data_IF_661471233545
#
_entry.id   IF_661471233545
#
_cell.length_a   1.000
_cell.length_b   1.000
_cell.length_c   1.000
_cell.angle_alpha   90.00
_cell.angle_beta   90.00
_cell.angle_gamma   90.00
#
_symmetry.space_group_name_H-M   'P 1'
#
loop_
_entity.id
_entity.type
_entity.pdbx_description
1 polymer ?
#
# COMPACT_ATOMS: atom_id res chain seq x y z
N UNK A 1 3.49 -5.20 13.45
CA UNK A 1 5.19 -5.26 13.03
C UNK A 1 4.91 -6.76 13.18
N UNK A 2 5.00 -7.33 11.74
CA UNK A 2 5.01 -8.74 11.64
C UNK A 2 6.21 -9.66 12.05
N UNK A 3 6.02 -10.55 12.34
CA UNK A 3 6.92 -11.46 13.39
C UNK A 3 7.61 -12.31 12.34
N UNK A 4 9.43 -12.30 12.13
CA UNK A 4 9.90 -13.64 10.78
C UNK A 4 9.06 -15.00 10.86
N UNK A 5 9.34 -15.21 9.96
CA UNK A 5 8.56 -16.64 9.85
C UNK A 5 9.62 -17.51 10.29
N UNK A 6 10.52 -17.56 11.06
CA UNK A 6 12.19 -17.85 11.53
C UNK A 6 11.79 -17.48 12.80
N UNK A 7 10.76 -16.53 13.47
CA UNK A 7 10.22 -16.72 15.21
C UNK A 7 9.10 -17.55 15.54
N UNK A 8 8.42 -17.41 14.13
CA UNK A 8 7.00 -18.04 14.18
C UNK A 8 7.00 -19.60 14.15
N UNK A 9 8.42 -20.49 12.92
CA UNK A 9 8.53 -21.46 13.25
C UNK A 9 9.06 -22.04 14.43
N UNK A 10 10.24 -20.86 15.32
CA UNK A 10 10.84 -21.72 16.58
C UNK A 10 9.99 -21.87 17.44
N UNK A 11 8.65 -21.05 17.34
CA UNK A 11 7.57 -21.66 18.48
C UNK A 11 7.16 -23.10 18.44
N UNK A 12 7.44 -24.00 17.69
CA UNK A 12 7.06 -25.29 17.23
C UNK A 12 8.05 -26.14 16.77
N UNK A 13 9.24 -25.65 16.43
CA UNK A 13 10.42 -26.52 16.59
C UNK A 13 11.81 -25.97 16.34
N UNK A 14 12.76 -26.88 17.06
CA UNK A 14 13.89 -26.37 16.56
C UNK A 14 14.44 -26.27 14.45
N UNK A 15 15.59 -25.07 14.72
CA UNK A 15 15.67 -24.75 13.21
C UNK A 15 16.78 -24.99 12.83
N UNK A 16 17.60 -26.40 11.78
CA UNK A 16 18.35 -26.54 10.92
C UNK A 16 18.91 -25.27 10.21
N UNK A 17 20.35 -25.10 9.87
CA UNK A 17 20.53 -23.88 9.18
C UNK A 17 19.59 -23.64 7.69
N UNK A 18 19.54 -25.09 6.60
CA UNK A 18 18.81 -25.38 5.92
C UNK A 18 17.68 -24.55 5.96
N UNK A 19 16.68 -24.87 6.69
CA UNK A 19 15.85 -24.81 7.35
C UNK A 19 15.33 -22.94 7.12
N UNK A 20 16.32 -23.03 8.29
CA UNK A 20 16.56 -21.18 8.42
C UNK A 20 16.54 -20.69 6.72
N UNK A 21 17.49 -20.70 6.15
CA UNK A 21 17.39 -20.37 4.81
C UNK A 21 16.48 -20.20 3.81
N UNK A 22 15.35 -21.97 3.81
CA UNK A 22 14.47 -22.13 3.08
C UNK A 22 13.45 -20.83 3.94
N UNK A 23 13.61 -20.73 5.06
CA UNK A 23 12.15 -19.72 5.50
C UNK A 23 12.75 -18.62 4.82
N UNK A 24 13.95 -17.74 5.03
CA UNK A 24 13.87 -16.52 4.91
C UNK A 24 13.55 -16.46 2.89
N UNK A 25 13.88 -17.27 2.01
CA UNK A 25 13.08 -17.18 0.82
C UNK A 25 12.24 -17.62 1.00
N UNK A 26 11.33 -18.49 1.96
CA UNK A 26 9.53 -18.40 1.77
C UNK A 26 9.05 -17.14 2.45
N UNK A 27 9.50 -16.43 3.28
CA UNK A 27 9.10 -14.93 3.85
C UNK A 27 8.63 -14.16 2.31
N UNK A 28 9.47 -14.37 1.08
CA UNK A 28 9.31 -13.57 0.49
C UNK A 28 7.65 -13.63 -0.59
N UNK A 29 7.86 -15.59 -0.62
CA UNK A 29 6.98 -15.72 -1.76
C UNK A 29 5.68 -16.40 -0.95
N UNK A 30 5.32 -16.05 0.53
CA UNK A 30 4.54 -17.07 1.32
C UNK A 30 3.08 -15.88 0.70
N UNK A 31 3.00 -14.98 0.18
CA UNK A 31 2.26 -14.03 0.45
C UNK A 31 1.48 -14.51 -1.13
N UNK A 32 2.03 -14.62 -1.91
CA UNK A 32 1.93 -15.58 -3.44
C UNK A 32 1.41 -17.17 -3.69
N UNK A 33 2.01 -17.41 -2.77
CA UNK A 33 1.99 -18.88 -2.61
C UNK A 33 0.31 -19.10 -1.90
N UNK A 34 0.25 -18.58 -0.85
CA UNK A 34 -1.54 -18.75 -0.46
C UNK A 34 -1.92 -17.24 -1.02
N UNK A 35 -2.24 -16.27 -0.19
CA UNK A 35 -3.63 -15.88 -0.20
C UNK A 35 -3.75 -15.27 -1.61
N UNK A 36 -2.92 -14.72 -2.60
CA UNK A 36 -2.51 -13.77 -3.70
C UNK A 36 -2.81 -14.63 -4.40
N UNK A 37 -2.33 -16.09 -4.74
CA UNK A 37 -2.80 -16.95 -5.69
C UNK A 37 -4.07 -17.55 -5.59
N UNK A 38 -4.85 -17.84 -4.31
CA UNK A 38 -6.36 -17.91 -4.01
C UNK A 38 -7.26 -17.02 -4.48
N UNK A 39 -6.60 -15.72 -4.83
CA UNK A 39 -7.60 -14.47 -5.30
C UNK A 39 -8.63 -13.97 -4.56
N UNK A 40 -9.04 -13.05 -4.87
CA UNK A 40 -10.18 -12.46 -3.75
C UNK A 40 -9.41 -11.22 -2.60
N UNK A 41 -10.07 -10.60 -1.70
CA UNK A 41 -9.83 -9.76 -0.59
C UNK A 41 -10.08 -10.83 0.71
N UNK A 42 -8.43 -10.76 1.66
CA UNK A 42 -8.50 -11.65 2.52
C UNK A 42 -8.41 -10.62 3.67
N UNK A 43 -8.95 -10.59 4.88
CA UNK A 43 -8.74 -9.33 6.00
C UNK A 43 -7.44 -9.96 6.50
N UNK A 44 -6.91 -8.88 7.12
CA UNK A 44 -5.97 -9.20 8.10
C UNK A 44 -5.55 -9.84 9.03
N UNK A 45 -6.53 -10.24 9.88
CA UNK A 45 -6.67 -11.53 10.73
C UNK A 45 -6.97 -12.65 9.88
N UNK A 46 -7.05 -13.12 8.79
CA UNK A 46 -6.77 -14.39 7.84
C UNK A 46 -6.06 -14.38 7.73
N UNK A 47 -4.74 -13.30 6.83
CA UNK A 47 -3.47 -13.22 7.02
C UNK A 47 -2.65 -13.82 7.42
N UNK A 48 -2.80 -13.32 8.77
CA UNK A 48 -2.60 -13.68 10.17
C UNK A 48 -2.05 -15.15 10.40
N UNK A 49 -3.58 -15.71 10.47
CA UNK A 49 -3.74 -17.00 10.61
C UNK A 49 -3.23 -18.08 9.85
N UNK A 50 -3.22 -17.63 8.19
CA UNK A 50 -2.53 -18.44 7.17
C UNK A 50 -1.09 -18.70 7.57
N UNK A 51 -0.37 -17.51 7.89
CA UNK A 51 1.16 -17.27 8.60
C UNK A 51 1.04 -18.92 9.19
N UNK A 52 0.29 -18.64 11.15
CA UNK A 52 0.35 -18.84 11.81
C UNK A 52 0.12 -20.66 11.81
N UNK A 53 -1.28 -21.16 10.69
CA UNK A 53 -1.24 -22.24 10.43
C UNK A 53 -0.19 -22.82 9.59
N UNK A 54 0.11 -22.96 8.37
CA UNK A 54 1.06 -22.54 7.34
C UNK A 54 2.35 -23.11 8.59
N UNK A 55 2.89 -22.38 9.30
CA UNK A 55 4.32 -22.56 10.11
C UNK A 55 4.05 -23.63 11.09
N UNK A 56 2.88 -23.76 11.77
CA UNK A 56 2.45 -24.95 12.33
C UNK A 56 2.54 -26.46 11.64
N UNK A 57 1.35 -26.33 10.64
CA UNK A 57 1.82 -27.48 9.80
C UNK A 57 3.37 -27.79 9.15
N UNK A 58 3.69 -26.90 9.12
CA UNK A 58 5.45 -26.96 7.98
C UNK A 58 6.26 -27.81 9.64
N UNK A 59 6.19 -26.94 10.69
CA UNK A 59 6.94 -27.83 11.82
C UNK A 59 6.12 -29.29 12.01
N UNK A 60 4.98 -29.47 11.68
CA UNK A 60 4.69 -31.16 11.69
C UNK A 60 4.79 -32.11 11.01
N UNK A 61 5.34 -31.63 9.60
CA UNK A 61 5.78 -32.17 8.46
C UNK A 61 7.00 -32.32 8.06
N UNK A 62 7.77 -31.32 8.47
CA UNK A 62 9.53 -31.39 8.06
C UNK A 62 10.16 -32.77 9.35
N UNK A 63 10.11 -33.56 8.62
CA UNK A 63 11.13 -34.35 9.57
C UNK A 63 12.34 -34.81 9.95
N UNK A 64 13.31 -33.84 9.06
CA UNK A 64 14.37 -34.34 8.79
C UNK A 64 15.00 -32.41 8.60
N UNK A 65 16.34 -32.28 8.72
CA UNK A 65 17.30 -30.95 8.59
C UNK A 65 17.08 -30.44 7.07
N UNK A 66 16.74 -31.06 6.21
CA UNK A 66 16.91 -30.74 4.58
C UNK A 66 16.73 -30.09 4.03
N UNK A 67 17.02 -29.23 3.27
CA UNK A 67 16.17 -27.98 2.28
C UNK A 67 14.72 -28.59 1.53
N UNK A 68 14.98 -29.73 1.01
CA UNK A 68 14.46 -30.94 -0.04
C UNK A 68 13.11 -31.34 0.69
N UNK A 69 13.16 -31.66 2.19
CA UNK A 69 12.06 -31.73 3.01
C UNK A 69 11.29 -30.67 3.37
N UNK A 70 11.82 -29.79 3.66
CA UNK A 70 10.86 -28.40 3.32
C UNK A 70 10.17 -27.70 2.27
N UNK A 71 11.05 -27.70 1.55
CA UNK A 71 10.24 -27.96 0.44
C UNK A 71 9.06 -28.90 -0.34
N UNK A 72 9.42 -30.27 -0.05
CA UNK A 72 8.41 -31.27 0.16
C UNK A 72 7.04 -30.91 1.18
N UNK A 73 7.24 -30.52 2.06
CA UNK A 73 6.47 -30.14 3.56
C UNK A 73 5.29 -28.75 2.74
N UNK A 74 6.31 -27.87 1.86
CA UNK A 74 4.95 -26.78 1.46
C UNK A 74 4.76 -26.74 0.71
N UNK A 75 5.29 -27.84 -0.48
CA UNK A 75 4.44 -27.95 -1.54
C UNK A 75 2.96 -28.77 -1.18
N UNK A 76 2.66 -29.53 -0.22
CA UNK A 76 1.92 -29.97 0.46
C UNK A 76 0.69 -29.63 1.51
N UNK A 77 1.03 -28.29 2.43
CA UNK A 77 0.53 -27.35 2.80
C UNK A 77 -0.05 -26.31 1.89
N UNK A 78 0.29 -25.77 0.90
CA UNK A 78 -0.22 -25.12 -0.59
C UNK A 78 -1.21 -26.08 -0.82
N UNK A 79 -1.16 -26.97 -1.07
CA UNK A 79 -1.85 -28.16 -1.89
C UNK A 79 -3.24 -27.92 -1.00
N UNK A 80 -2.94 -28.30 0.27
CA UNK A 80 -4.23 -28.13 1.50
C UNK A 80 -4.92 -27.05 1.79
N UNK A 81 -4.29 -25.81 1.25
CA UNK A 81 -4.75 -24.39 1.38
C UNK A 81 -5.63 -24.38 0.69
N UNK A 82 -5.09 -24.14 -0.43
CA UNK A 82 -6.17 -24.28 -1.78
C UNK A 82 -7.37 -25.19 -1.95
N UNK A 83 -7.28 -26.00 -1.55
CA UNK A 83 -8.74 -26.82 -1.48
C UNK A 83 -9.77 -26.42 0.12
N UNK A 84 -8.95 -25.89 0.87
CA UNK A 84 -10.19 -25.49 1.99
C UNK A 84 -9.72 -23.84 2.83
N UNK A 85 -8.77 -23.08 2.42
CA UNK A 85 -8.71 -22.32 2.91
C UNK A 85 -8.12 -22.21 4.60
N UNK A 86 -7.85 -23.08 5.03
CA UNK A 86 -8.36 -23.41 6.48
C UNK A 86 -10.12 -22.91 6.88
N UNK A 87 -10.51 -22.82 6.29
CA UNK A 87 -12.06 -22.48 6.54
C UNK A 87 -11.81 -20.85 6.82
N UNK A 88 -11.05 -19.99 6.74
CA UNK A 88 -11.16 -18.32 6.25
C UNK A 88 -12.17 -17.84 5.31
N UNK A 89 -13.01 -17.08 5.33
CA UNK A 89 -13.75 -16.45 4.31
C UNK A 89 -13.22 -15.35 3.44
N UNK A 90 -13.37 -15.21 2.50
CA UNK A 90 -12.75 -14.23 1.98
C UNK A 90 -13.64 -13.40 2.18
N UNK A 91 -13.62 -11.51 1.90
CA UNK A 91 -14.18 -10.30 2.28
C UNK A 91 -14.54 -9.76 0.71
N UNK A 92 -16.00 -9.62 0.86
CA UNK A 92 -16.78 -9.32 -0.80
C UNK A 92 -16.03 -8.07 -0.84
N UNK A 93 -15.75 -7.27 -0.31
CA UNK A 93 -14.86 -5.88 -0.45
C UNK A 93 -13.72 -5.37 0.21
N UNK A 94 -12.59 -5.27 -0.35
CA UNK A 94 -11.05 -4.55 0.31
C UNK A 94 -11.51 -3.91 1.44
N UNK A 95 -10.76 -4.48 2.78
CA UNK A 95 -11.02 -3.99 3.93
C UNK A 95 -10.24 -2.80 3.88
N UNK A 96 -10.96 -1.98 4.23
CA UNK A 96 -10.39 -0.33 4.30
C UNK A 96 -9.32 -0.01 5.33
N UNK A 97 -8.19 0.19 4.69
CA UNK A 97 -6.93 0.42 5.58
C UNK A 97 -7.78 1.83 6.77
N UNK A 98 -7.32 1.36 8.14
CA UNK A 98 -7.64 1.98 9.11
C UNK A 98 -6.69 3.45 8.92
N UNK A 99 -6.89 4.48 8.15
CA UNK A 99 -6.46 5.62 8.32
C UNK A 99 -5.93 6.25 9.78
N UNK A 100 -4.57 6.14 9.96
CA UNK A 100 -4.06 6.36 10.99
C UNK A 100 -4.06 7.82 11.51
N UNK A 101 -4.13 8.08 12.68
CA UNK A 101 -3.65 9.71 13.11
C UNK A 101 -2.97 10.65 12.04
N UNK A 102 -1.81 10.25 12.14
CA UNK A 102 -0.76 10.56 11.27
C UNK A 102 -0.63 10.27 10.20
N UNK A 103 -1.41 9.93 9.15
CA UNK A 103 -1.80 9.44 8.11
C UNK A 103 -2.98 10.83 7.42
N UNK A 104 -3.76 11.08 8.38
CA UNK A 104 -4.65 11.90 8.40
C UNK A 104 -4.03 13.87 8.71
N UNK A 105 -3.05 13.62 9.35
CA UNK A 105 -2.48 14.95 9.46
C UNK A 105 -1.68 15.36 8.48
N UNK A 106 -0.79 14.53 8.03
CA UNK A 106 -0.04 14.64 6.54
C UNK A 106 -1.12 14.77 5.42
N UNK A 107 -1.96 13.99 5.31
CA UNK A 107 -2.75 14.60 4.11
C UNK A 107 -3.62 15.94 4.22
N UNK A 108 -3.75 16.67 5.31
CA UNK A 108 -4.09 17.52 5.46
C UNK A 108 -2.93 18.69 5.35
N UNK A 109 -1.94 18.62 5.72
CA UNK A 109 -0.48 19.55 5.73
C UNK A 109 -0.33 19.41 4.19
N UNK A 110 -0.14 17.79 3.32
CA UNK A 110 0.17 17.91 2.03
C UNK A 110 -1.18 18.77 1.29
N UNK A 111 -2.50 19.27 1.57
CA UNK A 111 -3.24 20.02 0.88
C UNK A 111 -3.15 21.57 1.40
N UNK A 112 -2.51 21.66 2.69
CA UNK A 112 -1.76 23.20 2.19
C UNK A 112 -0.66 23.77 1.77
N UNK A 113 0.11 22.54 1.57
CA UNK A 113 1.41 22.55 0.80
C UNK A 113 0.96 22.60 -0.82
N UNK A 114 0.36 21.87 -0.95
CA UNK A 114 0.11 21.90 -2.52
C UNK A 114 -1.01 23.48 -3.22
N UNK A 115 -1.18 23.68 -2.05
CA UNK A 115 -2.04 25.44 -2.51
C UNK A 115 -1.20 26.67 -2.59
N UNK A 116 0.06 26.36 -1.58
CA UNK A 116 1.38 27.17 -2.19
C UNK A 116 2.00 27.23 -2.60
N UNK A 117 2.25 25.83 -3.25
CA UNK A 117 2.88 25.78 -4.34
C UNK A 117 1.98 26.49 -5.57
N UNK A 118 0.53 26.12 -5.58
CA UNK A 118 0.14 26.22 -6.90
C UNK A 118 -0.08 27.77 -7.10
N UNK A 119 -0.38 28.58 -5.90
CA UNK A 119 -0.32 29.84 -5.57
C UNK A 119 1.07 30.86 -6.04
N UNK A 120 2.27 29.89 -6.06
CA UNK A 120 3.63 30.28 -6.22
C UNK A 120 3.66 30.19 -7.73
N UNK A 121 3.41 29.28 -8.37
CA UNK A 121 2.96 29.37 -9.81
C UNK A 121 2.13 30.05 -10.38
N UNK A 122 1.30 30.84 -9.94
CA UNK A 122 -0.12 31.43 -10.77
C UNK A 122 0.67 32.69 -10.32
N UNK A 123 1.79 33.17 -9.21
CA UNK A 123 1.57 34.28 -9.15
C UNK A 123 3.55 34.44 -10.00
N UNK A 124 4.16 33.60 -10.54
CA UNK A 124 5.56 33.82 -11.40
C UNK A 124 4.92 33.48 -12.61
N UNK A 125 3.85 32.90 -13.16
CA UNK A 125 3.45 32.76 -14.47
C UNK A 125 2.30 34.65 -15.05
N UNK A 126 1.71 34.76 -13.73
CA UNK A 126 1.28 36.10 -13.49
C UNK A 126 2.79 37.21 -13.47
N UNK A 127 3.63 37.42 -12.84
CA UNK A 127 4.45 38.30 -12.89
C UNK A 127 5.59 38.13 -14.69
N UNK A 128 5.70 37.00 -14.97
CA UNK A 128 6.39 36.58 -16.31
C UNK A 128 6.12 37.16 -17.46
N UNK A 129 4.86 37.28 -17.54
CA UNK A 129 3.24 37.51 -17.95
C UNK A 129 3.58 39.13 -18.22
N UNK A 130 3.26 39.46 -17.58
CA UNK A 130 2.68 40.72 -16.82
C UNK A 130 4.07 42.12 -16.72
N UNK A 131 5.10 41.44 -16.13
CA UNK A 131 6.40 42.45 -15.99
C UNK A 131 7.36 42.14 -16.73
N UNK A 132 7.45 41.52 -17.71
CA UNK A 132 8.32 40.72 -18.90
C UNK A 132 7.58 41.07 -20.22
N UNK A 133 7.15 39.60 -20.71
CA UNK A 133 6.75 39.38 -21.60
C UNK A 133 5.60 40.90 -22.52
N UNK A 134 4.50 41.29 -21.39
CA UNK A 134 3.98 41.93 -21.77
C UNK A 134 3.80 43.44 -22.39
N UNK A 135 4.95 43.80 -22.34
CA UNK A 135 5.76 44.99 -21.96
C UNK A 135 6.78 44.95 -23.34
N UNK A 136 6.95 44.08 -23.97
CA UNK A 136 7.82 43.46 -25.31
C UNK A 136 7.29 43.02 -26.20
N UNK A 137 6.50 41.75 -26.08
CA UNK A 137 5.62 40.98 -27.02
C UNK A 137 4.30 40.29 -26.70
N UNK A 138 3.21 41.12 -26.85
CA UNK A 138 1.87 40.22 -26.28
C UNK A 138 1.13 39.41 -27.37
N UNK A 139 2.03 38.26 -27.27
CA UNK A 139 1.19 37.22 -28.41
C UNK A 139 0.42 36.84 -27.56
N UNK A 140 -0.80 36.46 -28.24
CA UNK A 140 -2.06 35.41 -28.31
C UNK A 140 -1.74 34.22 -27.38
N UNK A 141 -0.49 33.43 -27.42
CA UNK A 141 0.03 32.30 -27.06
C UNK A 141 0.26 32.56 -25.35
N UNK A 142 0.91 34.12 -24.99
CA UNK A 142 0.99 33.99 -23.85
C UNK A 142 -0.28 34.71 -23.04
N UNK A 143 -1.02 35.34 -23.46
CA UNK A 143 -2.28 35.49 -22.90
C UNK A 143 -3.41 33.70 -22.80
N UNK A 144 -2.89 33.00 -23.76
CA UNK A 144 -4.08 31.64 -23.05
C UNK A 144 -3.19 31.26 -22.35
N UNK A 145 -1.97 31.16 -21.67
CA UNK A 145 -1.07 30.92 -20.68
C UNK A 145 -1.54 31.11 -19.25
N UNK A 146 -1.85 32.27 -19.79
CA UNK A 146 -1.82 32.96 -18.29
C UNK A 146 -3.63 32.50 -18.18
N UNK A 147 -4.62 32.77 -19.12
CA UNK A 147 -5.72 32.42 -18.64
C UNK A 147 -6.00 30.64 -18.19
N UNK A 148 -5.11 29.71 -18.73
CA UNK A 148 -4.79 28.54 -18.57
C UNK A 148 -4.76 28.64 -16.67
N UNK A 149 -3.24 28.68 -16.60
CA UNK A 149 -3.17 29.18 -15.27
C UNK A 149 -4.06 30.03 -13.81
N UNK A 150 -4.80 30.86 -14.57
CA UNK A 150 -6.05 31.44 -13.41
C UNK A 150 -6.88 30.69 -13.37
N UNK A 151 -7.31 29.64 -14.55
CA UNK A 151 -8.62 28.94 -14.46
C UNK A 151 -8.27 27.84 -13.73
N UNK A 152 -7.32 27.17 -14.17
CA UNK A 152 -6.02 25.91 -13.10
C UNK A 152 -6.14 26.37 -11.60
N UNK A 153 -5.91 27.64 -11.58
CA UNK A 153 -5.83 28.23 -9.77
C UNK A 153 -7.53 28.07 -9.36
N UNK A 154 -8.47 28.60 -9.76
CA UNK A 154 -9.31 28.85 -9.66
C UNK A 154 -10.52 27.37 -9.28
N UNK A 155 -10.44 26.73 -10.28
CA UNK A 155 -10.77 25.52 -10.06
C UNK A 155 -10.19 24.52 -8.90
N UNK A 156 -8.61 24.83 -9.00
CA UNK A 156 -7.70 24.22 -7.75
C UNK A 156 -8.55 24.08 -6.65
N UNK A 157 -8.38 25.94 -6.20
CA UNK A 157 -9.22 26.31 -4.95
C UNK A 157 -10.63 25.76 -4.73
N UNK A 158 -11.40 26.28 -5.61
CA UNK A 158 -12.96 25.59 -5.74
C UNK A 158 -12.98 23.94 -4.99
N UNK A 159 -11.87 23.10 -5.70
CA UNK A 159 -12.34 21.86 -5.29
C UNK A 159 -11.76 21.37 -3.78
N UNK A 160 -10.37 22.52 -3.71
CA UNK A 160 -10.20 22.19 -2.11
C UNK A 160 -11.12 22.61 -1.40
N UNK A 161 -12.00 24.10 -1.85
CA UNK A 161 -12.58 24.01 -0.13
C UNK A 161 -14.11 22.83 -0.52
N UNK A 162 -14.65 22.22 -1.69
CA UNK A 162 -15.37 21.46 -1.45
C UNK A 162 -15.02 20.26 -0.68
N UNK A 163 -13.73 20.44 -0.66
CA UNK A 163 -13.00 18.49 -0.44
C UNK A 163 -13.15 19.12 1.22
N UNK A 164 -12.85 20.31 1.71
CA UNK A 164 -12.59 20.84 3.14
C UNK A 164 -14.47 21.19 3.94
N UNK A 165 -15.17 21.22 2.68
CA UNK A 165 -16.48 21.98 3.14
C UNK A 165 -17.20 20.90 3.86
N UNK A 166 -17.21 19.18 2.59
CA UNK A 166 -17.46 18.06 2.98
C UNK A 166 -17.14 17.36 4.09
N UNK A 167 -15.65 17.22 4.49
CA UNK A 167 -14.73 16.68 5.72
C UNK A 167 -15.78 17.32 6.77
N UNK A 168 -15.69 18.34 6.99
CA UNK A 168 -16.73 19.23 7.98
C UNK A 168 -18.35 18.30 8.01
N UNK A 169 -19.18 18.15 7.27
CA UNK A 169 -20.33 18.04 7.86
C UNK A 169 -20.59 16.52 8.02
N UNK A 170 -19.34 16.04 8.22
CA UNK A 170 -19.26 14.25 8.51
C UNK A 170 -18.33 14.39 9.69
N UNK A 171 -18.02 15.55 10.38
CA UNK A 171 -18.28 15.57 11.64
C UNK A 171 -18.93 16.00 12.43
#
# INVERSE_FOLDING_TARGET
>A
MGHSLKEEFKLHKDLSVEGADFLADLEKSIAQDLWQSAGGHWSRDSIQKFREIAMQKLASEVHGPSREEFQKAWISIIREFHQNQWGEQRLLKKEKKIETKEDKIFWELFSYIWILLQATLVTKTAVFYFGIKSAEDDTAEGRIYLFLAIAFSVISLSVFAYRKSRKKKDL
#
